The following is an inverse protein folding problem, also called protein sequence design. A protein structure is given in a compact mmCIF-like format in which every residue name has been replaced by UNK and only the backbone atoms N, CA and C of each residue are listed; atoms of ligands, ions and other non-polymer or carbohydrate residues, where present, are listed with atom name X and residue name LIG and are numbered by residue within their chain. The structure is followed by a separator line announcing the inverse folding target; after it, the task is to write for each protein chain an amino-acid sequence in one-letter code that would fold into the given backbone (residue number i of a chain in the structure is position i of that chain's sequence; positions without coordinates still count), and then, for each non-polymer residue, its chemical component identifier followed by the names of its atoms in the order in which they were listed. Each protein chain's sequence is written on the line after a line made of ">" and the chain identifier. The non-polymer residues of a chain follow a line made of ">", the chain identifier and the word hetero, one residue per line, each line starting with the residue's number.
data_IF_364125401205
#
_entry.id   IF_364125401205
#
_cell.length_a   1.000
_cell.length_b   1.000
_cell.length_c   1.000
_cell.angle_alpha   90.00
_cell.angle_beta   90.00
_cell.angle_gamma   90.00
#
_symmetry.space_group_name_H-M   'P 1'
#
loop_
_entity.id
_entity.type
_entity.pdbx_description
1 polymer ?
#
# COMPACT_ATOMS: atom_id res chain seq x y z
N UNK A 1 -3.61 32.02 -18.11
CA UNK A 1 -3.46 30.70 -17.92
C UNK A 1 -2.82 29.99 -19.28
N UNK A 2 -3.82 29.98 -20.33
CA UNK A 2 -2.77 29.37 -21.45
C UNK A 2 -1.19 29.63 -22.17
N UNK A 3 -1.21 31.52 -22.11
CA UNK A 3 0.29 31.95 -22.59
C UNK A 3 1.02 31.40 -21.33
N UNK A 4 0.63 31.40 -20.43
CA UNK A 4 1.83 31.33 -18.76
C UNK A 4 2.20 29.62 -19.39
N UNK A 5 1.45 28.43 -19.54
CA UNK A 5 1.73 27.30 -19.91
C UNK A 5 2.83 27.16 -21.13
N UNK A 6 2.36 27.91 -22.12
CA UNK A 6 3.39 28.33 -23.31
C UNK A 6 4.86 28.43 -23.01
N UNK A 7 4.63 29.87 -21.89
CA UNK A 7 6.11 30.23 -21.91
C UNK A 7 6.97 29.12 -21.18
N UNK A 8 5.91 28.41 -19.60
CA UNK A 8 6.45 27.67 -19.27
C UNK A 8 7.53 26.52 -20.28
N UNK A 9 6.46 25.94 -21.40
CA UNK A 9 7.19 24.91 -22.07
C UNK A 9 8.53 25.56 -23.00
N UNK A 10 7.89 26.59 -23.09
CA UNK A 10 9.12 27.03 -24.34
C UNK A 10 10.72 27.43 -23.65
N UNK A 11 10.38 28.39 -22.68
CA UNK A 11 11.43 29.21 -21.81
C UNK A 11 12.23 28.40 -20.73
N UNK A 12 11.29 27.49 -20.05
CA UNK A 12 11.68 26.83 -18.70
C UNK A 12 11.45 25.68 -19.01
N UNK A 13 11.78 24.77 -19.93
CA UNK A 13 11.56 23.42 -20.63
C UNK A 13 12.42 22.63 -19.49
N UNK A 14 13.86 22.50 -19.48
CA UNK A 14 14.54 21.83 -18.36
C UNK A 14 14.51 22.27 -16.72
N UNK A 15 14.04 22.75 -16.82
CA UNK A 15 13.22 23.09 -15.05
C UNK A 15 11.78 22.50 -14.70
N UNK A 16 10.82 22.68 -15.85
CA UNK A 16 9.80 21.96 -16.17
C UNK A 16 9.68 20.27 -16.05
N UNK A 17 10.79 19.76 -16.52
CA UNK A 17 11.08 18.33 -16.52
C UNK A 17 11.70 17.60 -15.51
N UNK A 18 12.66 18.55 -14.82
CA UNK A 18 13.23 18.81 -13.80
C UNK A 18 12.54 19.11 -12.17
N UNK A 19 11.37 19.08 -12.36
CA UNK A 19 9.99 19.43 -11.57
C UNK A 19 11.10 20.75 -10.58
N UNK A 20 11.62 21.80 -11.52
CA UNK A 20 12.20 22.53 -10.08
C UNK A 20 11.41 23.93 -10.16
N UNK A 21 10.22 24.43 -10.14
CA UNK A 21 9.21 25.11 -9.50
C UNK A 21 9.30 26.23 -9.23
N UNK A 22 10.42 26.15 -8.31
CA UNK A 22 10.89 27.28 -7.49
C UNK A 22 11.45 28.44 -8.92
N UNK A 23 12.34 27.63 -9.77
CA UNK A 23 13.33 28.32 -10.86
C UNK A 23 12.01 29.12 -11.48
N UNK A 24 11.24 28.16 -12.30
CA UNK A 24 10.01 28.54 -12.95
C UNK A 24 9.71 29.90 -12.14
N UNK A 25 9.29 29.58 -11.46
CA UNK A 25 8.46 30.88 -10.41
C UNK A 25 9.05 32.65 -10.41
N UNK A 26 10.62 32.02 -10.08
CA UNK A 26 11.73 33.38 -10.39
C UNK A 26 11.50 33.37 -11.45
N UNK A 27 11.95 33.07 -13.08
CA UNK A 27 12.23 33.46 -14.15
C UNK A 27 10.73 33.91 -15.08
N UNK A 28 9.94 33.04 -14.59
CA UNK A 28 8.37 33.98 -15.25
C UNK A 28 7.88 35.15 -14.37
N UNK A 29 8.27 35.42 -13.09
CA UNK A 29 7.53 36.24 -12.18
C UNK A 29 6.04 35.78 -11.62
N UNK A 30 5.83 34.84 -11.18
CA UNK A 30 4.47 33.93 -11.18
C UNK A 30 4.73 33.67 -9.18
N UNK A 31 3.58 33.67 -8.86
CA UNK A 31 3.18 33.38 -7.14
C UNK A 31 3.48 31.74 -7.78
N UNK A 32 3.49 31.15 -5.89
CA UNK A 32 3.63 29.34 -6.31
C UNK A 32 2.00 29.37 -6.42
N UNK A 33 1.18 29.47 -5.75
CA UNK A 33 0.20 29.51 -6.00
C UNK A 33 -0.39 29.27 -7.72
N UNK A 34 -0.08 30.43 -8.68
CA UNK A 34 -0.18 30.11 -9.61
C UNK A 34 0.65 29.04 -10.27
N UNK A 35 1.59 28.88 -9.82
CA UNK A 35 2.88 27.96 -10.46
C UNK A 35 1.92 26.54 -10.56
N UNK A 36 0.61 26.21 -9.28
CA UNK A 36 0.69 25.13 -8.83
C UNK A 36 -0.79 24.92 -9.28
N UNK A 37 -1.85 25.91 -9.85
CA UNK A 37 -2.67 25.37 -11.11
C UNK A 37 -2.46 25.67 -12.28
N UNK A 38 -1.41 26.36 -12.39
CA UNK A 38 -0.60 25.89 -13.79
C UNK A 38 -0.49 24.43 -13.96
N UNK A 39 0.58 24.22 -13.34
CA UNK A 39 1.06 23.06 -12.89
C UNK A 39 0.08 21.40 -13.34
N UNK A 40 -1.34 21.84 -12.16
CA UNK A 40 -2.05 20.94 -12.33
C UNK A 40 -3.16 20.99 -13.71
N UNK A 41 -3.43 22.43 -14.46
CA UNK A 41 -3.57 22.31 -15.97
C UNK A 41 -3.03 21.48 -16.78
N UNK A 42 -1.81 21.94 -16.74
CA UNK A 42 -0.67 21.06 -17.44
C UNK A 42 -0.81 19.59 -18.23
N UNK A 43 -0.79 19.27 -16.23
CA UNK A 43 -1.37 17.83 -16.43
C UNK A 43 -2.46 17.06 -16.59
N UNK A 44 -3.35 17.88 -16.75
CA UNK A 44 -4.71 17.50 -17.44
C UNK A 44 -5.21 17.79 -18.36
N UNK A 45 -4.13 19.20 -19.03
CA UNK A 45 -4.73 19.24 -20.57
C UNK A 45 -3.70 18.51 -21.62
N UNK A 46 -2.84 18.53 -20.95
CA UNK A 46 -1.30 18.14 -22.11
C UNK A 46 -1.12 16.50 -21.70
N UNK A 47 -0.66 16.07 -22.49
CA UNK A 47 0.06 14.66 -22.17
C UNK A 47 1.46 15.24 -22.41
N UNK A 48 2.46 14.88 -21.62
CA UNK A 48 3.93 15.04 -21.51
C UNK A 48 4.35 14.38 -21.69
N UNK A 49 3.63 12.96 -22.37
CA UNK A 49 4.40 12.05 -23.32
C UNK A 49 3.64 11.99 -24.64
N UNK A 50 4.13 12.04 -26.13
CA UNK A 50 3.54 12.19 -26.39
C UNK A 50 3.50 10.73 -27.45
N UNK A 51 2.28 10.13 -27.81
CA UNK A 51 2.20 8.91 -28.25
C UNK A 51 2.05 7.72 -27.15
N UNK A 52 1.90 8.40 -25.65
CA UNK A 52 1.36 7.32 -24.40
C UNK A 52 0.29 7.02 -25.10
N UNK A 53 -1.05 8.10 -25.14
CA UNK A 53 -2.18 7.08 -25.78
C UNK A 53 -2.67 6.56 -26.96
N UNK A 54 -1.18 6.55 -27.72
CA UNK A 54 -1.35 5.58 -29.45
C UNK A 54 -0.79 4.07 -28.51
N UNK A 55 0.27 4.14 -27.64
CA UNK A 55 0.84 2.28 -27.00
C UNK A 55 -0.19 2.19 -26.19
N UNK A 56 -1.32 2.47 -25.99
CA UNK A 56 -2.24 1.87 -24.78
C UNK A 56 -2.94 1.12 -25.88
N UNK A 57 -3.15 1.12 -27.12
CA UNK A 57 -4.27 0.84 -27.78
C UNK A 57 -3.29 -0.79 -28.55
N UNK A 58 -2.50 -1.16 -28.24
CA UNK A 58 -2.09 -2.35 -28.87
C UNK A 58 -0.98 -2.97 -27.93
N UNK A 59 -1.20 -3.60 -27.10
CA UNK A 59 0.20 -4.62 -26.31
C UNK A 59 0.06 -4.47 -24.78
N UNK A 60 -0.60 -3.95 -24.50
CA UNK A 60 -0.66 -3.72 -22.66
C UNK A 60 -1.57 -4.86 -21.81
N UNK A 61 -1.77 -6.40 -22.12
CA UNK A 61 -2.13 -6.79 -21.35
C UNK A 61 -2.19 -5.89 -20.20
N UNK A 62 -3.30 -5.50 -19.70
CA UNK A 62 -3.77 -4.91 -18.56
C UNK A 62 -3.49 -5.99 -17.28
N UNK A 63 -2.13 -6.57 -17.13
CA UNK A 63 -1.80 -6.96 -15.76
C UNK A 63 -2.84 -6.48 -14.52
N UNK A 64 -4.08 -7.14 -14.64
CA UNK A 64 -5.05 -6.69 -13.52
C UNK A 64 -4.11 -7.20 -12.12
N UNK A 65 -3.18 -6.27 -11.52
CA UNK A 65 -3.14 -6.24 -10.14
C UNK A 65 -3.93 -6.06 -9.35
N UNK A 66 -4.26 -7.44 -8.24
CA UNK A 66 -5.19 -7.28 -7.37
C UNK A 66 -4.68 -6.29 -6.08
N UNK A 67 -4.93 -5.50 -6.01
CA UNK A 67 -4.47 -4.54 -4.76
C UNK A 67 -4.27 -5.49 -3.18
N UNK A 68 -3.63 -5.30 -2.73
CA UNK A 68 -3.44 -5.66 -1.14
C UNK A 68 -3.94 -4.69 -0.39
N UNK A 69 -3.91 -3.73 -0.24
CA UNK A 69 -4.56 -2.70 0.74
C UNK A 69 -5.33 -1.91 -0.37
N UNK A 70 -6.68 -1.34 -0.07
CA UNK A 70 -7.43 -0.15 -0.72
C UNK A 70 -7.75 0.67 0.51
N UNK A 71 -7.34 1.91 0.07
CA UNK A 71 -7.58 3.22 1.08
C UNK A 71 -8.38 4.42 0.27
N UNK A 72 -9.31 4.74 1.77
CA UNK A 72 -10.56 5.46 1.06
C UNK A 72 -10.55 6.23 2.33
N UNK A 73 -10.56 7.57 1.21
CA UNK A 73 -10.84 8.82 2.03
C UNK A 73 -12.20 9.69 1.35
N UNK A 74 -12.42 9.99 3.39
CA UNK A 74 -14.16 10.28 3.05
C UNK A 74 -14.45 12.25 2.36
N UNK A 75 -15.39 12.70 2.54
CA UNK A 75 -15.46 13.88 2.53
C UNK A 75 -14.84 14.86 3.78
N UNK A 76 -15.06 14.21 4.73
CA UNK A 76 -14.83 14.73 5.78
C UNK A 76 -12.62 14.78 6.15
N UNK A 77 -12.13 13.90 4.91
CA UNK A 77 -10.37 13.89 5.02
C UNK A 77 -10.13 12.54 5.91
N UNK A 78 -11.17 11.65 6.51
CA UNK A 78 -10.81 10.78 7.37
C UNK A 78 -10.36 9.60 6.14
N UNK A 79 -9.14 9.07 6.73
CA UNK A 79 -9.25 8.10 5.93
C UNK A 79 -8.70 6.81 6.88
N UNK A 80 -9.24 5.92 5.76
CA UNK A 80 -9.69 4.37 6.23
C UNK A 80 -8.95 3.44 5.06
N UNK A 81 -8.29 2.42 6.03
CA UNK A 81 -7.98 1.14 4.99
C UNK A 81 -8.61 -0.07 5.01
N UNK A 82 -8.88 -0.86 4.01
CA UNK A 82 -8.90 -2.36 4.28
C UNK A 82 -7.79 -3.17 3.75
N UNK A 83 -7.69 -4.14 4.32
CA UNK A 83 -6.59 -5.52 3.37
C UNK A 83 -7.52 -6.35 3.46
N UNK A 84 -6.79 -6.28 1.73
CA UNK A 84 -7.99 -7.37 0.82
C UNK A 84 -6.90 -9.17 1.10
N UNK A 85 -7.87 -9.51 1.88
CA UNK A 85 -7.37 -11.05 2.24
C UNK A 85 -7.48 -11.74 0.92
N UNK A 86 -7.92 -11.32 -0.11
CA UNK A 86 -8.06 -12.53 -1.14
C UNK A 86 -9.70 -13.34 -0.50
N UNK A 87 -9.00 -14.51 -1.14
CA UNK A 87 -10.20 -15.63 -0.82
C UNK A 87 -9.69 -16.46 0.30
N UNK A 88 -9.35 -15.78 1.35
CA UNK A 88 -8.37 -16.69 2.54
C UNK A 88 -9.99 -17.07 3.18
N UNK A 89 -10.46 -17.76 3.71
CA UNK A 89 -11.68 -18.16 4.87
C UNK A 89 -11.17 -17.60 5.76
N UNK A 90 -12.14 -17.45 7.32
CA UNK A 90 -12.14 -17.37 8.39
C UNK A 90 -11.32 -18.31 8.70
N UNK A 91 -10.03 -18.92 9.25
CA UNK A 91 -9.46 -19.99 9.80
C UNK A 91 -9.49 -20.47 10.85
N UNK A 92 -10.34 -21.90 11.30
CA UNK A 92 -10.14 -21.98 12.48
C UNK A 92 -9.45 -23.51 13.03
N UNK A 93 -9.55 -23.90 14.05
CA UNK A 93 -9.30 -25.39 14.59
C UNK A 93 -10.84 -25.71 14.85
N UNK A 94 -10.94 -26.77 13.75
CA UNK A 94 -11.95 -27.81 13.82
C UNK A 94 -12.25 -27.90 15.59
N UNK A 95 -13.46 -27.78 16.09
CA UNK A 95 -14.09 -28.26 16.95
C UNK A 95 -14.11 -29.85 17.33
N UNK A 96 -14.15 -30.55 16.23
CA UNK A 96 -13.97 -31.96 16.36
C UNK A 96 -12.55 -32.48 16.72
N UNK A 97 -11.88 -31.49 16.31
CA UNK A 97 -10.12 -32.08 16.35
C UNK A 97 -9.80 -31.70 17.75
N UNK A 98 -10.62 -30.99 18.72
CA UNK A 98 -10.20 -30.67 20.06
C UNK A 98 -10.88 -31.63 20.75
N UNK A 99 -12.51 -31.81 20.53
CA UNK A 99 -12.94 -33.40 21.29
C UNK A 99 -12.34 -34.19 20.68
N UNK A 100 -11.42 -35.11 19.99
CA UNK A 100 -10.77 -36.10 19.64
C UNK A 100 -9.80 -35.74 20.22
N UNK A 101 -9.15 -34.80 20.74
CA UNK A 101 -7.99 -34.58 21.27
C UNK A 101 -8.30 -34.91 23.15
N UNK A 102 -9.32 -34.64 23.45
CA UNK A 102 -10.45 -34.55 24.34
C UNK A 102 -10.46 -36.30 24.62
N UNK A 103 -10.78 -36.62 23.98
CA UNK A 103 -10.95 -38.59 24.13
C UNK A 103 -10.23 -38.85 23.74
N UNK A 104 -9.00 -38.54 23.15
CA UNK A 104 -7.62 -39.53 23.24
C UNK A 104 -6.48 -39.19 24.41
N UNK A 105 -7.18 -38.38 25.45
CA UNK A 105 -6.58 -38.02 26.73
C UNK A 105 -7.23 -39.08 27.99
N UNK A 106 -8.21 -39.37 27.27
CA UNK A 106 -8.91 -40.41 28.44
C UNK A 106 -8.57 -41.93 28.16
N UNK A 107 -8.10 -42.37 27.18
CA UNK A 107 -7.69 -43.36 26.16
C UNK A 107 -6.22 -43.94 26.82
N UNK A 108 -5.64 -44.36 28.10
CA UNK A 108 -4.35 -44.78 28.62
C UNK A 108 -3.85 -46.04 27.54
N UNK A 109 -4.29 -46.42 26.47
CA UNK A 109 -3.48 -47.05 26.11
C UNK A 109 -2.43 -46.97 25.28
N UNK A 110 -1.49 -47.50 24.76
CA UNK A 110 -0.47 -47.12 23.93
C UNK A 110 -0.50 -46.64 22.75
N UNK A 111 -1.49 -47.33 21.77
CA UNK A 111 -2.10 -46.78 20.52
C UNK A 111 -2.43 -45.28 20.87
N UNK A 112 -3.42 -45.35 21.97
CA UNK A 112 -4.09 -44.06 22.46
C UNK A 112 -3.06 -42.90 22.80
N UNK A 113 -2.08 -42.96 23.03
CA UNK A 113 -0.88 -42.30 23.22
C UNK A 113 -0.28 -41.68 21.97
N UNK A 114 -0.01 -42.67 21.52
CA UNK A 114 0.32 -41.97 19.62
C UNK A 114 -0.38 -41.58 18.69
N UNK A 115 -1.62 -42.13 18.97
CA UNK A 115 -2.40 -41.63 18.32
C UNK A 115 -2.86 -39.77 18.94
N UNK A 116 -2.56 -39.50 20.36
CA UNK A 116 -2.88 -38.47 20.63
C UNK A 116 -1.56 -37.18 19.99
N UNK A 117 -0.36 -37.83 20.29
CA UNK A 117 0.95 -37.31 20.57
C UNK A 117 0.70 -36.83 18.33
N UNK A 118 0.35 -37.74 17.75
CA UNK A 118 -0.04 -37.29 16.27
C UNK A 118 -0.46 -36.12 16.14
N UNK A 119 -2.17 -36.40 16.34
CA UNK A 119 -3.03 -35.40 16.45
C UNK A 119 -2.88 -33.97 17.10
N UNK A 120 -2.06 -33.89 18.42
CA UNK A 120 -1.88 -32.98 18.90
C UNK A 120 -0.76 -32.24 18.15
N UNK A 121 0.48 -32.85 17.25
CA UNK A 121 1.16 -31.96 16.38
C UNK A 121 0.34 -31.60 15.45
N UNK A 122 -0.46 -31.85 14.72
CA UNK A 122 -1.02 -31.27 13.54
C UNK A 122 -2.37 -30.29 13.73
N UNK A 123 -2.54 -30.72 15.18
CA UNK A 123 -3.18 -28.98 15.65
C UNK A 123 -2.26 -27.90 15.84
N UNK A 124 -0.91 -28.13 16.52
CA UNK A 124 -0.53 -27.43 17.11
C UNK A 124 0.41 -26.46 15.64
N UNK A 125 0.30 -27.16 14.39
CA UNK A 125 1.23 -26.59 13.40
C UNK A 125 -0.43 -26.04 12.61
N UNK A 126 -1.22 -26.26 12.93
CA UNK A 126 -2.48 -24.99 12.30
C UNK A 126 -2.36 -24.21 12.91
N UNK A 127 -2.49 -24.09 14.48
CA UNK A 127 -2.67 -23.26 15.13
C UNK A 127 -1.35 -22.01 14.75
N UNK A 128 -0.40 -22.41 14.82
CA UNK A 128 0.77 -21.98 14.44
C UNK A 128 0.98 -21.10 12.96
N UNK A 129 -0.07 -21.96 12.17
CA UNK A 129 0.09 -21.28 10.76
C UNK A 129 -1.36 -20.42 10.82
N UNK A 130 -1.92 -20.52 11.33
CA UNK A 130 -3.26 -19.76 11.86
C UNK A 130 -2.29 -18.30 12.00
N UNK A 131 -2.10 -18.32 13.24
CA UNK A 131 -1.12 -17.21 14.13
C UNK A 131 -0.31 -16.48 13.23
N UNK A 132 0.46 -17.43 12.49
CA UNK A 132 1.15 -16.53 11.37
C UNK A 132 0.74 -15.97 10.33
N UNK A 133 -0.89 -16.14 9.62
CA UNK A 133 -1.84 -15.20 9.28
C UNK A 133 -2.09 -14.01 9.73
N UNK A 134 -2.33 -14.30 10.99
CA UNK A 134 -3.04 -12.78 11.90
C UNK A 134 -2.03 -12.09 11.96
N UNK A 135 -0.21 -12.73 12.54
CA UNK A 135 0.45 -11.48 12.74
C UNK A 135 0.58 -11.06 11.09
N UNK A 136 1.27 -11.72 10.19
CA UNK A 136 0.92 -11.03 8.93
C UNK A 136 0.02 -9.96 8.86
N UNK A 137 -1.49 -9.78 9.26
CA UNK A 137 -2.27 -8.97 8.82
C UNK A 137 -1.94 -7.82 10.18
N UNK A 138 -1.34 -8.43 11.14
CA UNK A 138 -1.22 -7.25 12.28
C UNK A 138 0.09 -6.13 11.82
N UNK A 139 0.83 -7.29 10.99
CA UNK A 139 1.89 -6.12 10.51
C UNK A 139 2.03 -5.21 9.31
N UNK A 140 0.97 -5.88 8.46
CA UNK A 140 0.31 -5.02 7.29
C UNK A 140 -0.42 -4.12 7.76
N UNK A 141 -1.43 -4.09 9.04
CA UNK A 141 -2.26 -2.64 9.34
C UNK A 141 -1.60 -1.92 10.03
N UNK A 142 -0.19 -2.24 11.18
CA UNK A 142 0.39 -1.08 11.63
C UNK A 142 1.16 -0.61 10.80
N UNK A 143 1.67 -1.09 9.85
CA UNK A 143 2.54 -1.19 8.47
C UNK A 143 2.00 0.66 7.81
N UNK A 144 0.94 0.07 7.69
CA UNK A 144 -0.18 0.73 6.50
C UNK A 144 -0.42 2.51 7.58
N UNK A 145 -0.99 2.16 8.57
CA UNK A 145 -1.50 3.32 9.97
C UNK A 145 -0.20 4.20 9.73
N UNK A 146 1.30 3.39 10.30
CA UNK A 146 1.96 4.26 10.06
C UNK A 146 2.31 5.13 8.60
N UNK A 147 2.07 4.63 7.24
CA UNK A 147 2.63 5.27 6.16
C UNK A 147 1.55 6.50 6.14
N UNK A 148 0.11 6.12 6.38
CA UNK A 148 -0.71 6.87 6.43
C UNK A 148 -0.35 8.23 7.14
N UNK A 149 -0.16 7.85 8.34
CA UNK A 149 0.09 8.68 9.15
C UNK A 149 1.32 9.39 8.84
N UNK A 150 2.01 9.61 8.17
CA UNK A 150 3.48 10.43 7.52
C UNK A 150 2.88 10.64 6.54
N UNK A 151 2.04 10.16 5.39
CA UNK A 151 1.65 10.77 4.61
C UNK A 151 0.14 11.34 3.95
N UNK A 152 -0.46 11.49 5.29
CA UNK A 152 -1.48 12.35 4.95
C UNK A 152 -2.30 12.92 4.13
N UNK A 153 -1.46 13.43 3.68
CA UNK A 153 -1.58 15.12 2.57
C UNK A 153 -1.62 14.22 1.45
N UNK A 154 -0.57 13.24 0.84
CA UNK A 154 -0.76 12.57 0.03
C UNK A 154 -2.04 11.84 -0.57
N UNK A 155 -2.21 11.37 0.69
CA UNK A 155 -3.95 10.43 0.38
C UNK A 155 -5.05 11.32 0.42
N UNK A 156 -5.10 12.39 0.54
CA UNK A 156 -6.07 13.73 0.85
C UNK A 156 -6.05 14.24 -1.04
N UNK A 157 -4.91 14.45 -1.44
CA UNK A 157 -4.98 15.69 -2.19
C UNK A 157 -4.51 14.70 -3.72
N UNK A 158 -3.62 13.43 -4.05
CA UNK A 158 -3.15 12.82 -4.29
C UNK A 158 -2.08 13.47 -5.17
N UNK A 159 -1.57 14.46 -4.78
CA UNK A 159 -0.59 15.11 -5.17
C UNK A 159 0.78 14.64 -4.98
N UNK A 160 1.87 14.08 -6.18
CA UNK A 160 3.08 13.64 -5.77
C UNK A 160 3.93 14.57 -5.15
N UNK A 161 3.65 15.63 -5.07
CA UNK A 161 4.55 16.69 -4.56
C UNK A 161 4.68 17.60 -2.97
N UNK A 162 2.69 16.35 -2.55
CA UNK A 162 2.86 16.50 -1.14
C UNK A 162 3.48 15.08 -0.48
N UNK A 163 3.96 14.08 -1.11
CA UNK A 163 4.44 13.47 -0.67
C UNK A 163 5.75 13.47 0.40
N UNK A 164 6.03 13.36 1.70
CA UNK A 164 7.12 14.00 2.92
C UNK A 164 7.97 12.77 2.45
N UNK A 165 9.46 13.26 2.82
CA UNK A 165 10.57 12.39 2.99
C UNK A 165 10.32 11.77 3.65
N UNK A 166 10.31 10.34 3.37
CA UNK A 166 10.11 9.29 4.62
C UNK A 166 10.97 7.74 3.83
N UNK A 167 11.98 7.43 5.23
CA UNK A 167 12.81 6.39 4.89
C UNK A 167 11.85 4.99 6.13
N UNK A 168 12.70 3.75 5.33
CA UNK A 168 12.16 2.37 5.92
C UNK A 168 12.50 2.52 7.56
N UNK A 169 13.55 3.08 8.12
CA UNK A 169 13.72 3.63 9.47
C UNK A 169 12.90 4.36 9.84
N UNK A 170 11.99 5.16 9.79
CA UNK A 170 11.15 6.20 10.22
C UNK A 170 9.73 4.95 10.94
N UNK A 171 9.75 4.18 9.68
CA UNK A 171 8.23 3.13 9.51
C UNK A 171 8.70 2.24 10.51
N UNK A 172 10.30 1.85 10.58
CA UNK A 172 10.31 0.79 11.35
C UNK A 172 10.49 1.29 13.30
N UNK A 173 10.71 2.37 13.40
CA UNK A 173 10.63 3.27 14.52
C UNK A 173 9.38 3.52 15.24
N UNK A 174 8.40 3.74 13.94
CA UNK A 174 6.89 4.01 14.60
C UNK A 174 5.94 2.97 14.77
N UNK A 175 6.31 1.64 14.08
CA UNK A 175 5.76 0.21 14.36
C UNK A 175 6.35 -0.72 15.46
N UNK A 176 7.64 -0.35 15.20
CA UNK A 176 8.54 -0.98 16.47
C UNK A 176 8.89 -2.38 15.74
N UNK A 177 8.87 -2.40 14.55
CA UNK A 177 9.38 -3.93 13.52
C UNK A 177 10.90 -3.70 13.24
N UNK A 178 11.18 -4.78 12.92
CA UNK A 178 12.77 -4.79 11.86
C UNK A 178 12.78 -3.67 10.56
N UNK A 179 13.95 -3.06 10.29
CA UNK A 179 14.01 -2.90 9.32
C UNK A 179 13.60 -3.55 8.13
N UNK A 180 13.87 -4.48 8.42
CA UNK A 180 14.17 -6.16 7.35
C UNK A 180 12.34 -6.42 7.20
N UNK A 181 11.82 -6.43 8.03
CA UNK A 181 10.42 -6.63 7.52
C UNK A 181 9.62 -5.43 6.83
N UNK A 182 9.56 -4.09 7.53
CA UNK A 182 9.19 -2.97 6.57
C UNK A 182 9.71 -3.11 5.42
N UNK A 183 10.90 -3.94 5.32
CA UNK A 183 11.62 -3.87 3.27
C UNK A 183 11.12 -4.76 3.04
N UNK A 184 10.74 -5.81 3.41
CA UNK A 184 9.92 -6.80 2.91
C UNK A 184 8.40 -6.62 2.67
N UNK A 185 8.04 -6.25 3.59
CA UNK A 185 6.36 -5.54 2.85
C UNK A 185 6.48 -4.37 2.01
N UNK A 186 6.86 -3.57 1.98
CA UNK A 186 7.23 -2.24 0.91
C UNK A 186 7.19 -3.28 -0.57
N UNK A 187 8.31 -4.34 -1.00
CA UNK A 187 8.60 -4.52 -2.31
C UNK A 187 7.23 -4.92 -3.13
N UNK A 188 6.71 -5.73 -2.44
CA UNK A 188 5.39 -6.54 -2.88
C UNK A 188 3.94 -6.56 -2.76
N UNK A 189 3.51 -5.17 -2.19
CA UNK A 189 1.94 -4.86 -2.04
C UNK A 189 2.05 -4.02 -2.77
N UNK A 190 0.87 -3.62 -3.06
CA UNK A 190 0.24 -3.22 -3.93
C UNK A 190 -1.00 -2.11 -3.05
N UNK A 191 -1.16 -1.39 -2.92
CA UNK A 191 -2.26 -0.43 -2.61
C UNK A 191 -2.80 0.63 -3.73
N UNK A 192 -4.23 0.39 -3.64
CA UNK A 192 -5.55 1.10 -3.98
C UNK A 192 -5.95 2.25 -3.79
N UNK A 193 -5.44 3.63 -4.22
CA UNK A 193 -5.94 4.64 -3.98
C UNK A 193 -7.51 5.20 -4.63
N UNK A 194 -8.23 6.75 -4.53
CA UNK A 194 -8.80 6.80 -4.73
C UNK A 194 -8.50 7.52 -6.28
N UNK A 195 -6.71 7.62 -6.21
CA UNK A 195 -5.90 8.33 -7.80
C UNK A 195 -5.42 7.20 -8.48
N UNK A 196 -5.24 6.43 -7.86
CA UNK A 196 -5.14 4.79 -8.82
C UNK A 196 -4.02 3.99 -8.01
#
# INVERSE_FOLDING_TARGET
>A
TTMLMYDIVTRCYDDFISNRWQNICRTLGISEDTARDIRHEIRRRLNPKPGAAMGEAEGRTLMHITPDITVSVDDTQHITFELNHGNIPLLHVSDDDERLIADLQRNNTQAGKEALAFTQQYVDKAKIFIEAIRQREETMARTMTAIIHRQRQYFITGDETDLAPMKLKDIAQDTGYDISTISRFSRSKYIETRWG
#
